data_IF_431625271615
#
_entry.id   IF_431625271615
#
_cell.length_a   1.000
_cell.length_b   1.000
_cell.length_c   1.000
_cell.angle_alpha   90.00
_cell.angle_beta   90.00
_cell.angle_gamma   90.00
#
_symmetry.space_group_name_H-M   'P 1'
#
loop_
_entity.id
_entity.type
_entity.pdbx_description
1 polymer ?
#
# COMPACT_ATOMS: atom_id res chain seq x y z
N UNK A 1 8.44 -4.68 -7.70
CA UNK A 1 7.17 -4.04 -8.32
C UNK A 1 6.34 -4.26 -7.65
N UNK A 2 4.98 -2.98 -7.40
CA UNK A 2 4.25 -3.16 -6.63
C UNK A 2 2.98 -3.63 -7.19
N UNK A 3 2.16 -4.70 -6.67
CA UNK A 3 0.58 -5.08 -7.15
C UNK A 3 -0.51 -5.03 -6.08
N UNK A 4 -1.65 -4.71 -6.46
CA UNK A 4 -2.33 -5.18 -5.81
C UNK A 4 -3.16 -6.52 -5.21
N UNK A 5 -3.54 -6.79 -4.03
CA UNK A 5 -4.18 -7.78 -3.93
C UNK A 5 -5.18 -7.66 -3.46
N UNK A 6 -5.64 -6.81 -2.19
CA UNK A 6 -7.01 -6.26 -1.89
C UNK A 6 -7.44 -5.07 -1.58
N UNK A 7 -8.58 -4.36 -1.85
CA UNK A 7 -8.63 -3.54 -1.30
C UNK A 7 -10.19 -3.30 -0.64
N UNK A 8 -9.79 -2.84 0.48
CA UNK A 8 -10.80 -2.12 1.53
C UNK A 8 -11.40 -0.38 1.23
N UNK A 9 -12.05 -0.08 0.58
CA UNK A 9 -12.82 0.93 -0.06
C UNK A 9 -13.18 1.89 1.17
N UNK A 10 -12.83 2.96 1.73
CA UNK A 10 -13.18 3.81 2.76
C UNK A 10 -13.95 5.35 2.24
N UNK A 11 -15.10 4.73 2.52
CA UNK A 11 -15.95 6.38 1.41
C UNK A 11 -15.69 7.99 2.11
N UNK A 12 -15.59 7.75 3.26
CA UNK A 12 -15.20 8.95 4.21
C UNK A 12 -13.86 9.98 4.05
N UNK A 13 -13.06 9.51 3.75
CA UNK A 13 -11.45 10.17 3.70
C UNK A 13 -10.89 10.06 2.46
N UNK A 14 -11.30 10.14 1.00
CA UNK A 14 -10.88 10.09 0.08
C UNK A 14 -9.60 9.11 -0.15
N UNK A 15 -9.28 8.14 0.57
CA UNK A 15 -8.44 6.92 0.14
C UNK A 15 -8.83 6.08 0.26
N UNK A 16 -8.09 4.84 0.00
CA UNK A 16 -8.33 3.44 -0.07
C UNK A 16 -7.22 2.99 0.64
N UNK A 17 -7.94 1.72 1.83
CA UNK A 17 -6.73 1.05 2.39
C UNK A 17 -6.14 -0.64 1.71
N UNK A 18 -5.51 -0.79 1.69
CA UNK A 18 -4.90 -1.59 0.66
C UNK A 18 -3.61 -3.10 1.22
N UNK A 19 -3.95 -4.17 0.98
CA UNK A 19 -2.82 -4.72 0.69
C UNK A 19 -2.61 -5.13 -0.63
N UNK A 20 -1.04 -5.36 -0.51
CA UNK A 20 -0.25 -5.30 -1.39
C UNK A 20 0.57 -6.24 -1.62
N UNK A 21 1.55 -6.41 -3.13
CA UNK A 21 2.21 -7.46 -3.22
C UNK A 21 3.86 -6.84 -3.73
N UNK A 22 4.80 -6.33 -3.11
CA UNK A 22 6.20 -6.47 -3.56
C UNK A 22 6.57 -7.57 -4.20
N UNK A 23 7.70 -7.33 -5.36
CA UNK A 23 8.58 -8.34 -5.32
C UNK A 23 9.59 -8.48 -4.26
N UNK A 24 10.51 -6.90 -3.70
CA UNK A 24 11.48 -7.14 -2.77
C UNK A 24 11.25 -6.60 -1.52
N UNK A 25 12.06 -5.99 -0.91
CA UNK A 25 11.97 -4.76 0.53
C UNK A 25 12.64 -3.76 -0.98
N UNK A 26 13.86 -3.79 -1.57
CA UNK A 26 13.88 -2.76 -2.49
C UNK A 26 12.71 -1.84 -3.27
N UNK A 27 11.77 -2.59 -3.26
CA UNK A 27 11.05 -2.08 -4.29
C UNK A 27 10.41 -0.61 -3.75
N UNK A 28 9.65 0.21 -4.70
CA UNK A 28 9.76 1.59 -3.64
C UNK A 28 7.99 1.59 -3.34
N UNK A 29 8.21 1.78 -2.17
CA UNK A 29 5.89 1.64 -1.45
C UNK A 29 5.29 2.79 -1.97
N UNK A 30 4.04 2.32 -2.26
CA UNK A 30 3.13 3.64 -3.39
C UNK A 30 2.16 4.23 -2.05
N UNK A 31 2.76 5.82 -2.10
CA UNK A 31 1.76 6.44 -1.25
C UNK A 31 0.28 7.02 -1.98
N UNK A 32 0.35 7.15 -3.07
CA UNK A 32 -0.97 7.38 -3.96
C UNK A 32 -1.55 6.41 -4.99
N UNK A 33 -2.61 6.38 -4.88
CA UNK A 33 -3.04 5.33 -5.89
C UNK A 33 -3.13 5.28 -6.83
N UNK A 34 -2.19 6.26 -7.73
CA UNK A 34 -1.62 6.58 -9.15
C UNK A 34 -0.85 5.78 -9.45
N UNK A 35 0.38 5.37 -7.80
CA UNK A 35 1.58 4.55 -7.99
C UNK A 35 1.38 3.30 -8.58
N UNK A 36 -0.18 2.77 -8.07
CA UNK A 36 -0.60 1.09 -8.31
C UNK A 36 -1.33 0.60 -9.55
N UNK A 37 -0.53 0.16 -10.15
CA UNK A 37 -1.13 -0.63 -11.71
C UNK A 37 -2.54 -0.97 -11.20
N UNK A 38 -3.38 -0.84 -12.29
CA UNK A 38 -4.80 -0.90 -12.14
C UNK A 38 -5.91 -0.23 -11.32
N UNK A 39 -5.13 0.74 -10.42
CA UNK A 39 -6.05 1.88 -9.18
C UNK A 39 -6.00 3.13 -10.09
N UNK A 40 -7.14 3.80 -10.69
CA UNK A 40 -7.13 4.74 -10.99
C UNK A 40 -7.90 6.17 -10.16
N UNK A 41 -7.55 7.02 -10.10
CA UNK A 41 -8.33 8.19 -8.37
C UNK A 41 -6.89 9.33 -8.23
N UNK A 42 -7.83 10.37 -7.52
CA UNK A 42 -6.90 11.03 -6.94
C UNK A 42 -7.46 10.72 -5.74
N UNK A 43 -6.29 10.37 -4.91
CA UNK A 43 -6.92 9.91 -3.37
C UNK A 43 -4.97 8.76 -3.29
N UNK A 44 -4.99 8.77 -1.56
CA UNK A 44 -3.78 8.49 -1.10
C UNK A 44 -3.95 7.57 -0.60
N UNK A 45 -3.23 5.97 -0.45
CA UNK A 45 -2.91 5.11 0.46
C UNK A 45 -3.18 5.19 1.64
N UNK A 46 -4.07 4.55 2.50
CA UNK A 46 -4.34 4.93 3.77
C UNK A 46 -3.59 3.98 5.25
N UNK A 47 -3.67 4.88 6.40
CA UNK A 47 -2.91 3.93 7.63
C UNK A 47 -3.93 2.71 7.83
N UNK A 48 -2.96 1.85 7.75
CA UNK A 48 -3.07 0.51 8.00
C UNK A 48 -2.97 -0.61 6.89
N UNK A 49 -2.47 0.12 5.66
CA UNK A 49 -2.60 -0.37 4.38
C UNK A 49 -1.46 -1.43 4.86
N UNK A 50 -1.17 -2.42 3.82
CA UNK A 50 -0.14 -3.64 3.98
C UNK A 50 0.83 -3.88 3.24
N UNK A 51 2.03 -3.88 2.87
CA UNK A 51 2.67 -4.89 1.96
C UNK A 51 3.03 -5.71 2.24
N UNK A 52 3.13 -7.14 1.62
CA UNK A 52 3.90 -8.27 1.67
C UNK A 52 4.97 -8.44 0.55
N UNK A 53 5.86 -9.41 0.56
CA UNK A 53 7.17 -10.00 -0.03
C UNK A 53 6.64 -11.24 0.03
N UNK A 54 7.19 -12.13 -1.34
CA UNK A 54 7.22 -13.56 -1.63
C UNK A 54 7.74 -14.31 -0.23
N UNK A 55 8.81 -13.56 0.33
CA UNK A 55 9.76 -13.97 1.28
C UNK A 55 9.14 -14.06 3.00
N UNK A 56 7.84 -13.08 2.66
CA UNK A 56 6.96 -12.92 4.14
C UNK A 56 7.74 -12.01 4.63
N UNK A 57 8.16 -11.11 3.95
CA UNK A 57 8.54 -9.34 4.66
C UNK A 57 7.11 -8.79 4.64
N UNK A 58 7.30 -7.96 5.82
CA UNK A 58 5.75 -6.69 5.69
C UNK A 58 6.12 -6.08 6.26
N UNK A 59 5.47 -4.82 5.56
CA UNK A 59 5.45 -3.50 5.73
C UNK A 59 4.14 -3.30 6.29
N UNK A 60 3.44 -2.44 7.30
CA UNK A 60 2.36 -1.29 7.83
C UNK A 60 2.37 0.10 7.69
N UNK A 61 1.28 0.66 6.46
CA UNK A 61 1.48 2.31 6.79
C UNK A 61 1.02 2.69 8.07
N UNK A 62 1.79 3.71 8.70
CA UNK A 62 1.41 4.36 9.84
C UNK A 62 0.39 5.50 9.66
N UNK A 63 -0.20 6.07 11.30
CA UNK A 63 -1.12 7.13 11.16
C UNK A 63 -0.74 8.05 10.37
N UNK A 64 0.24 8.05 10.17
CA UNK A 64 1.12 9.02 9.41
C UNK A 64 1.15 9.62 8.08
N UNK A 65 0.75 8.64 7.43
CA UNK A 65 0.86 7.88 6.23
C UNK A 65 2.03 7.51 5.52
N UNK A 66 3.19 7.26 6.64
CA UNK A 66 3.98 6.74 6.06
C UNK A 66 4.43 5.22 6.57
N UNK A 67 5.18 4.52 5.39
CA UNK A 67 5.72 3.23 5.85
C UNK A 67 6.89 2.78 6.73
N UNK A 68 5.86 1.73 7.60
CA UNK A 68 6.66 1.53 8.42
C UNK A 68 8.10 0.96 7.98
N UNK A 69 9.38 0.33 8.84
CA UNK A 69 10.24 -0.85 8.39
C UNK A 69 9.63 -2.02 8.17
N UNK A 70 10.56 -2.67 7.08
CA UNK A 70 10.25 -4.15 7.18
C UNK A 70 10.46 -4.87 7.91
N UNK A 71 9.88 -5.89 8.09
CA UNK A 71 9.82 -6.74 9.14
C UNK A 71 10.48 -7.96 8.65
#
# INVERSE_FOLDING_TARGET
MVRLLDIKRTYSDGGMRLLLLADSKEDTLPTLLSDIDGLSGAGGVTPGSIVITPALDVCIMANDGTWGPWL
#
